data_IF_369429820734
#
_entry.id   IF_369429820734
#
_cell.length_a   1.000
_cell.length_b   1.000
_cell.length_c   1.000
_cell.angle_alpha   90.00
_cell.angle_beta   90.00
_cell.angle_gamma   90.00
#
_symmetry.space_group_name_H-M   'P 1'
#
loop_
_entity.id
_entity.type
_entity.pdbx_description
1 polymer ?
#
# COMPACT_ATOMS: atom_id res chain seq x y z
N UNK A 1 18.39 9.73 29.18
CA UNK A 1 18.25 10.60 28.24
C UNK A 1 16.58 11.82 28.57
N UNK A 2 16.87 13.07 28.00
CA UNK A 2 15.64 13.32 28.69
C UNK A 2 14.58 13.70 27.47
N UNK A 3 13.38 13.14 28.02
CA UNK A 3 11.92 12.64 27.30
C UNK A 3 10.91 13.72 27.75
N UNK A 4 10.68 14.49 26.68
CA UNK A 4 9.46 15.46 26.99
C UNK A 4 8.39 14.77 27.64
N UNK A 5 7.60 15.38 29.11
CA UNK A 5 5.99 14.66 29.56
C UNK A 5 5.17 14.63 28.01
N UNK A 6 4.79 15.25 27.22
CA UNK A 6 3.96 15.35 26.40
C UNK A 6 4.37 13.26 25.57
N UNK A 7 5.18 12.72 26.18
CA UNK A 7 5.65 11.63 25.40
C UNK A 7 5.58 10.46 26.47
N UNK A 8 4.54 10.48 27.17
CA UNK A 8 4.90 9.72 28.53
C UNK A 8 5.45 7.37 28.38
N UNK A 9 4.71 7.42 27.10
CA UNK A 9 4.63 6.11 26.78
C UNK A 9 6.40 6.27 25.86
N UNK A 10 6.21 6.66 25.34
CA UNK A 10 8.07 6.67 24.67
C UNK A 10 8.92 6.77 25.80
N UNK A 11 9.24 7.73 26.77
CA UNK A 11 9.81 7.66 27.85
C UNK A 11 10.23 6.80 28.41
N UNK A 12 9.49 5.17 28.43
CA UNK A 12 9.39 4.12 29.28
C UNK A 12 10.33 3.00 28.89
N UNK A 13 10.85 3.27 27.01
CA UNK A 13 11.46 2.81 26.53
C UNK A 13 12.37 3.35 25.94
N UNK A 14 13.35 4.67 26.42
CA UNK A 14 13.91 5.51 25.91
C UNK A 14 15.14 4.57 25.74
N UNK A 15 15.98 4.16 26.48
CA UNK A 15 16.56 3.08 27.35
C UNK A 15 17.12 2.03 25.68
N UNK A 16 15.91 1.58 25.16
CA UNK A 16 15.64 0.92 23.95
C UNK A 16 15.95 1.48 22.99
N UNK A 17 15.83 2.80 22.86
CA UNK A 17 16.25 3.59 21.62
C UNK A 17 17.19 3.92 21.18
N UNK A 18 17.31 4.07 19.73
CA UNK A 18 19.05 4.23 18.74
C UNK A 18 18.52 5.80 18.38
N UNK A 19 19.48 6.80 18.97
CA UNK A 19 19.70 8.31 18.43
C UNK A 19 20.27 8.71 17.58
N UNK A 20 19.92 9.18 16.34
CA UNK A 20 20.96 9.55 15.06
C UNK A 20 20.97 11.06 15.23
N UNK A 21 22.14 11.55 15.89
CA UNK A 21 21.94 12.93 15.74
C UNK A 21 22.69 13.50 14.52
N UNK A 22 23.38 12.49 13.82
CA UNK A 22 24.10 13.11 12.62
C UNK A 22 22.80 13.08 11.25
N UNK A 23 21.97 13.59 11.51
CA UNK A 23 21.34 14.02 10.19
C UNK A 23 21.14 15.22 9.73
N UNK A 24 21.22 15.66 7.94
CA UNK A 24 21.45 16.82 7.45
C UNK A 24 20.50 16.86 6.79
N UNK A 25 20.02 17.95 6.49
CA UNK A 25 18.73 18.38 5.34
C UNK A 25 20.00 19.60 4.65
N UNK A 26 19.83 19.63 3.57
CA UNK A 26 20.63 20.55 2.17
C UNK A 26 19.27 21.88 1.73
N UNK A 27 17.69 21.12 2.17
CA UNK A 27 16.97 22.48 1.70
C UNK A 27 16.48 23.00 3.15
N UNK A 28 16.04 24.36 3.64
CA UNK A 28 15.16 24.70 4.45
C UNK A 28 14.06 24.63 4.21
N UNK A 29 13.36 24.30 2.92
CA UNK A 29 11.75 24.33 2.54
C UNK A 29 11.31 23.05 2.78
N UNK A 30 10.39 23.00 3.40
CA UNK A 30 9.56 22.15 4.14
C UNK A 30 9.39 20.55 3.12
N UNK A 31 8.79 21.13 1.83
CA UNK A 31 8.63 19.79 0.82
C UNK A 31 10.16 19.14 0.19
N UNK A 32 10.98 20.28 -0.02
CA UNK A 32 12.28 19.23 -0.55
C UNK A 32 13.05 18.83 0.79
N UNK A 33 12.89 19.18 2.03
CA UNK A 33 13.50 18.58 2.96
C UNK A 33 12.74 17.03 3.31
N UNK A 34 11.42 17.35 3.10
CA UNK A 34 10.42 16.16 3.30
C UNK A 34 10.71 14.94 2.16
N UNK A 35 11.01 15.23 1.28
CA UNK A 35 11.65 14.41 0.20
C UNK A 35 12.59 13.50 0.32
N UNK A 36 13.60 14.54 1.06
CA UNK A 36 14.90 14.19 1.46
C UNK A 36 15.15 12.96 2.82
N UNK A 37 14.65 13.70 3.61
CA UNK A 37 14.30 12.46 4.73
C UNK A 37 13.81 11.20 4.14
N UNK A 38 12.40 11.38 3.57
CA UNK A 38 12.59 10.03 3.13
C UNK A 38 13.25 9.10 1.92
N UNK A 39 13.67 9.88 1.12
CA UNK A 39 14.17 9.48 -0.13
C UNK A 39 15.59 9.67 -0.79
N UNK A 40 16.13 10.13 0.23
CA UNK A 40 17.47 11.14 0.13
C UNK A 40 18.03 11.88 -0.84
N UNK A 41 16.87 12.11 -1.50
CA UNK A 41 17.09 13.45 -2.53
C UNK A 41 16.10 14.70 -2.16
N UNK A 42 16.61 16.09 -2.32
CA UNK A 42 15.38 16.93 -1.93
C UNK A 42 14.74 17.10 -3.69
N UNK A 43 15.18 16.46 -4.38
CA UNK A 43 13.82 16.26 -5.83
C UNK A 43 12.86 14.88 -5.83
N UNK A 44 11.90 14.96 -6.79
CA UNK A 44 10.72 14.32 -5.91
C UNK A 44 11.15 13.14 -7.78
N UNK A 45 10.82 11.99 -7.29
CA UNK A 45 11.06 10.78 -7.95
C UNK A 45 12.08 9.59 -7.45
N UNK A 46 12.31 10.08 -6.60
CA UNK A 46 13.48 9.05 -5.65
C UNK A 46 12.51 7.93 -5.63
N UNK A 47 13.01 6.29 -4.97
CA UNK A 47 12.19 5.37 -4.09
C UNK A 47 12.11 5.77 -2.67
N UNK A 48 11.24 6.25 -1.78
CA UNK A 48 11.24 6.40 -0.51
C UNK A 48 11.81 4.65 0.81
N UNK A 49 12.22 5.39 1.55
CA UNK A 49 13.05 4.19 2.53
C UNK A 49 11.65 3.10 2.86
N UNK A 50 10.42 3.17 2.75
CA UNK A 50 9.56 2.50 2.72
C UNK A 50 9.56 1.44 1.55
N UNK A 51 9.44 2.21 0.63
CA UNK A 51 9.48 1.11 -0.89
C UNK A 51 10.86 0.39 -1.01
N UNK A 52 12.18 0.80 -0.41
CA UNK A 52 13.22 0.34 -0.29
C UNK A 52 13.31 -0.78 0.76
N UNK A 53 12.62 -0.68 1.50
CA UNK A 53 12.28 -1.90 2.52
C UNK A 53 11.82 -2.57 2.21
N UNK A 54 10.51 -2.53 1.35
CA UNK A 54 9.67 -3.42 1.48
C UNK A 54 10.22 -4.13 0.01
N UNK A 55 10.54 -3.72 -0.98
CA UNK A 55 11.34 -3.57 -2.10
C UNK A 55 12.64 -4.95 -1.39
N UNK A 56 13.45 -4.56 -0.55
CA UNK A 56 14.86 -5.52 -0.13
C UNK A 56 14.43 -6.70 0.56
N UNK A 57 13.62 -6.70 1.57
CA UNK A 57 13.40 -7.01 2.63
C UNK A 57 11.77 -7.90 2.48
N UNK A 58 11.10 -7.57 1.86
CA UNK A 58 9.56 -8.08 1.73
C UNK A 58 9.03 -7.84 2.70
N UNK A 59 8.06 -8.40 2.89
CA UNK A 59 6.53 -8.05 4.06
C UNK A 59 6.27 -9.81 4.65
N UNK A 60 6.24 -9.57 5.77
CA UNK A 60 6.06 -11.00 6.72
C UNK A 60 4.52 -11.31 6.49
N UNK A 61 3.77 -10.02 6.22
CA UNK A 61 2.63 -9.88 6.20
C UNK A 61 1.81 -10.29 4.67
N UNK A 62 0.83 -11.08 4.53
CA UNK A 62 0.27 -11.74 3.44
C UNK A 62 -0.75 -11.13 3.29
N UNK A 63 -1.77 -10.72 4.24
CA UNK A 63 -3.25 -10.27 3.90
C UNK A 63 -3.34 -8.63 3.43
N UNK A 64 -2.59 -7.91 3.99
CA UNK A 64 -1.96 -6.57 3.75
C UNK A 64 -1.03 -5.87 3.35
N UNK A 65 -1.00 -5.27 2.73
CA UNK A 65 -0.05 -4.01 1.70
C UNK A 65 1.28 -3.77 2.48
N UNK A 66 2.25 -4.39 2.32
CA UNK A 66 3.88 -4.43 2.84
C UNK A 66 4.09 -2.82 3.38
N UNK A 67 3.41 -1.81 2.46
CA UNK A 67 4.12 -0.39 2.69
C UNK A 67 2.81 0.42 2.88
N UNK A 68 2.26 0.99 4.48
CA UNK A 68 1.32 1.69 4.38
C UNK A 68 1.55 3.14 4.63
N UNK A 69 0.56 4.18 4.33
CA UNK A 69 0.90 5.44 5.05
C UNK A 69 -0.48 6.15 5.30
N UNK A 70 -0.40 6.68 6.36
CA UNK A 70 -1.34 6.71 7.34
C UNK A 70 -1.15 8.48 7.44
N UNK A 71 -2.29 9.46 6.87
CA UNK A 71 -2.47 10.49 7.09
C UNK A 71 -3.94 11.29 6.76
N UNK A 72 -4.61 12.56 7.43
CA UNK A 72 -5.56 12.72 7.64
C UNK A 72 -5.25 14.00 6.19
N UNK A 73 -4.90 15.07 6.08
CA UNK A 73 -3.54 16.01 5.54
C UNK A 73 -2.80 15.69 4.55
N UNK A 74 -2.53 15.20 3.61
CA UNK A 74 -1.01 14.58 2.91
C UNK A 74 -0.04 15.81 3.28
N UNK A 75 1.41 15.34 4.10
CA UNK A 75 1.99 15.83 4.23
C UNK A 75 2.83 17.06 2.96
N UNK A 76 3.18 18.14 3.31
CA UNK A 76 3.51 19.23 2.69
C UNK A 76 4.66 18.20 1.52
N UNK A 77 4.54 18.41 0.38
CA UNK A 77 5.11 17.59 -1.25
C UNK A 77 4.48 16.46 -1.53
N UNK A 78 3.18 15.85 -0.88
CA UNK A 78 2.45 14.99 -1.34
C UNK A 78 3.00 13.67 -1.23
N UNK A 79 2.44 12.91 -2.23
CA UNK A 79 2.91 11.84 -2.70
C UNK A 79 4.59 11.81 -3.10
N UNK A 80 4.99 12.73 -3.41
CA UNK A 80 6.52 12.20 -3.62
C UNK A 80 7.37 11.97 -2.56
N UNK A 81 6.70 12.62 -1.45
CA UNK A 81 7.34 11.89 -0.36
C UNK A 81 7.87 10.36 -0.23
N UNK A 82 6.61 9.82 -0.32
CA UNK A 82 6.79 8.26 -0.20
C UNK A 82 6.13 7.52 -1.55
N UNK A 83 7.05 7.74 -2.33
CA UNK A 83 6.58 7.01 -3.78
C UNK A 83 7.82 6.34 -3.67
N UNK A 84 7.21 4.82 -4.69
CA UNK A 84 8.36 3.72 -5.16
C UNK A 84 9.53 4.67 -5.96
N UNK A 85 9.33 5.45 -6.83
CA UNK A 85 10.14 6.19 -7.82
C UNK A 85 10.49 5.02 -9.24
N UNK A 86 11.31 4.69 -9.51
CA UNK A 86 11.90 4.19 -10.37
C UNK A 86 11.50 2.56 -10.03
N UNK A 87 10.98 1.90 -8.65
CA UNK A 87 10.88 0.67 -8.49
C UNK A 87 9.13 0.29 -9.05
N UNK A 88 8.94 -0.92 -8.77
CA UNK A 88 7.87 -1.41 -9.22
C UNK A 88 6.77 -0.94 -8.87
N UNK A 89 5.37 -0.76 -9.11
CA UNK A 89 4.73 0.30 -8.70
C UNK A 89 3.51 -0.78 -7.40
N UNK A 90 4.04 -2.40 -7.22
CA UNK A 90 4.10 -2.80 -6.03
C UNK A 90 4.28 -2.55 -4.51
N UNK A 91 5.45 -1.65 -5.15
CA UNK A 91 6.32 -0.83 -3.92
C UNK A 91 5.71 0.48 -3.55
N UNK A 92 4.49 1.12 -4.36
CA UNK A 92 3.83 2.21 -4.38
C UNK A 92 2.93 2.14 -2.69
N UNK A 93 2.99 2.62 -1.30
CA UNK A 93 2.55 2.72 -0.37
C UNK A 93 1.23 2.51 -0.79
N UNK A 94 -0.24 2.13 -0.40
CA UNK A 94 -1.10 2.29 -0.13
C UNK A 94 -1.50 3.32 1.33
N UNK A 95 -2.26 3.77 0.60
CA UNK A 95 -2.78 5.30 1.92
C UNK A 95 -3.69 4.97 2.35
N UNK A 96 -3.60 5.18 3.64
CA UNK A 96 -5.13 4.92 4.83
C UNK A 96 -5.48 6.09 5.22
N UNK A 97 -6.80 6.50 5.22
CA UNK A 97 -7.25 7.84 5.89
C UNK A 97 -7.51 7.15 7.62
N UNK A 98 -7.33 7.82 8.07
CA UNK A 98 -7.80 7.56 9.62
C UNK A 98 -8.96 7.84 10.51
N UNK A 99 -9.79 9.02 9.62
CA UNK A 99 -11.26 8.92 9.22
C UNK A 99 -11.85 9.00 8.46
N UNK A 100 -13.69 7.72 8.75
CA UNK A 100 -14.43 7.12 8.11
C UNK A 100 -13.65 5.81 6.68
N UNK A 101 -14.07 6.15 5.53
CA UNK A 101 -13.86 4.59 4.89
C UNK A 101 -12.17 4.68 4.55
N UNK A 102 -10.95 3.63 5.29
CA UNK A 102 -9.72 3.42 5.31
C UNK A 102 -9.11 3.64 3.79
N UNK A 103 -9.80 3.09 2.72
CA UNK A 103 -9.33 3.45 1.34
C UNK A 103 -10.50 4.10 0.49
N UNK A 104 -9.78 4.84 -0.06
CA UNK A 104 -10.94 5.95 -0.78
C UNK A 104 -11.33 5.02 -1.92
N UNK A 105 -12.63 5.49 -2.26
CA UNK A 105 -13.57 5.34 -3.17
C UNK A 105 -13.97 3.98 -2.84
N UNK A 106 -13.75 2.74 -1.83
CA UNK A 106 -14.07 1.87 -1.28
C UNK A 106 -15.48 0.97 -1.35
N UNK A 107 -16.26 2.17 -0.84
CA UNK A 107 -17.81 1.85 -0.73
C UNK A 107 -18.48 2.71 -1.76
N UNK A 108 -19.41 1.91 -2.76
CA UNK A 108 -20.43 3.28 -3.62
C UNK A 108 -21.13 3.81 -3.06
N UNK A 109 -21.31 5.07 -3.42
CA UNK A 109 -22.66 6.08 -2.97
C UNK A 109 -23.83 4.90 -2.91
N UNK A 110 -24.55 5.02 -2.17
CA UNK A 110 -26.02 4.58 -1.61
C UNK A 110 -26.65 4.43 -2.89
N UNK A 111 -26.82 5.15 -3.44
CA UNK A 111 -27.63 5.30 -4.98
C UNK A 111 -27.22 4.39 -6.12
N UNK A 112 -26.12 3.58 -5.93
CA UNK A 112 -25.78 2.39 -6.79
C UNK A 112 -25.03 1.76 -5.93
N UNK A 113 -25.37 1.61 -5.03
CA UNK A 113 -24.99 -0.03 -4.26
C UNK A 113 -25.01 -1.08 -4.84
N UNK A 114 -26.18 -1.43 -5.30
CA UNK A 114 -26.88 -2.58 -6.22
C UNK A 114 -26.19 -2.83 -7.31
N UNK A 115 -26.02 -1.53 -8.39
CA UNK A 115 -25.27 -1.34 -10.01
C UNK A 115 -24.41 -2.47 -10.05
N UNK A 116 -23.15 -2.34 -9.13
CA UNK A 116 -22.07 -3.12 -9.02
C UNK A 116 -22.28 -4.54 -9.23
N UNK A 117 -23.40 -5.20 -8.50
CA UNK A 117 -23.71 -6.43 -7.94
C UNK A 117 -24.51 -7.54 -9.06
N UNK A 118 -25.72 -6.06 -9.70
CA UNK A 118 -26.65 -6.42 -11.07
C UNK A 118 -25.55 -6.41 -12.07
N UNK A 119 -24.59 -5.81 -12.41
CA UNK A 119 -23.74 -5.85 -13.85
C UNK A 119 -22.99 -6.99 -13.00
N UNK A 120 -22.48 -7.79 -12.32
CA UNK A 120 -21.74 -8.87 -12.21
C UNK A 120 -22.63 -10.05 -12.49
N UNK A 121 -23.95 -9.89 -12.59
CA UNK A 121 -25.05 -11.06 -12.18
C UNK A 121 -25.25 -11.22 -13.45
N UNK A 122 -25.52 -9.95 -14.26
CA UNK A 122 -25.73 -9.98 -15.44
C UNK A 122 -24.71 -10.80 -16.34
N UNK A 123 -23.17 -10.41 -16.31
CA UNK A 123 -21.83 -10.95 -16.72
C UNK A 123 -22.19 -12.47 -16.41
N UNK A 124 -22.56 -12.77 -15.24
CA UNK A 124 -22.36 -14.58 -15.26
C UNK A 124 -23.85 -14.68 -15.39
N UNK A 125 -24.72 -14.56 -15.92
CA UNK A 125 -25.37 -14.60 -17.00
C UNK A 125 -25.34 -15.03 -18.34
N UNK A 126 -24.78 -14.36 -19.06
CA UNK A 126 -24.18 -14.14 -20.37
C UNK A 126 -23.21 -15.39 -20.57
N UNK A 127 -22.24 -15.13 -19.02
CA UNK A 127 -21.44 -16.47 -19.57
C UNK A 127 -21.94 -17.78 -19.58
N UNK A 128 -23.02 -18.14 -18.49
CA UNK A 128 -23.58 -18.92 -18.42
C UNK A 128 -24.49 -19.58 -20.07
N UNK A 129 -25.12 -18.50 -20.52
CA UNK A 129 -25.87 -19.02 -21.79
C UNK A 129 -25.05 -19.10 -23.01
N UNK A 130 -23.38 -18.48 -23.03
CA UNK A 130 -22.48 -18.88 -24.14
C UNK A 130 -21.85 -19.95 -24.35
N UNK A 131 -21.78 -20.22 -22.52
CA UNK A 131 -21.47 -22.07 -22.42
C UNK A 131 -22.38 -22.81 -22.59
N UNK A 132 -23.71 -22.77 -22.82
CA UNK A 132 -24.62 -23.56 -23.24
C UNK A 132 -24.15 -23.78 -24.67
N UNK A 133 -24.27 -22.72 -25.23
CA UNK A 133 -24.08 -22.80 -26.80
C UNK A 133 -23.25 -23.30 -27.32
N UNK A 134 -21.99 -23.56 -26.71
CA UNK A 134 -20.87 -24.16 -27.10
C UNK A 134 -20.76 -25.40 -26.71
N UNK A 135 -21.87 -25.74 -26.03
CA UNK A 135 -21.70 -27.72 -25.70
C UNK A 135 -20.97 -27.84 -24.73
N UNK A 136 -20.25 -26.30 -23.79
CA UNK A 136 -19.08 -26.64 -22.56
C UNK A 136 -20.00 -26.62 -21.56
N UNK A 137 -19.95 -27.88 -20.68
CA UNK A 137 -20.50 -27.89 -19.26
C UNK A 137 -19.40 -26.54 -18.68
N UNK A 138 -21.04 -25.89 -17.48
CA UNK A 138 -20.22 -24.96 -16.43
C UNK A 138 -19.74 -25.65 -15.24
N UNK A 139 -18.19 -25.42 -14.71
CA UNK A 139 -17.68 -25.63 -13.98
C UNK A 139 -17.97 -25.72 -12.55
N UNK A 140 -19.50 -25.83 -12.42
CA UNK A 140 -20.00 -25.71 -11.32
C UNK A 140 -19.56 -27.31 -10.26
N UNK A 141 -18.72 -28.17 -11.37
CA UNK A 141 -18.44 -29.58 -10.40
C UNK A 141 -16.51 -29.08 -10.01
N UNK A 142 -16.22 -28.10 -10.50
CA UNK A 142 -14.58 -27.66 -10.24
C UNK A 142 -14.84 -26.65 -9.06
N UNK A 143 -15.11 -27.01 -7.61
CA UNK A 143 -14.59 -26.09 -6.69
C UNK A 143 -13.23 -25.31 -7.41
N UNK A 144 -13.17 -24.53 -7.50
CA UNK A 144 -11.97 -23.70 -7.59
C UNK A 144 -11.21 -24.13 -6.36
N UNK A 145 -9.77 -24.14 -6.20
CA UNK A 145 -9.27 -24.91 -4.86
C UNK A 145 -9.30 -22.97 -4.31
N UNK A 146 -9.21 -22.63 -2.95
CA UNK A 146 -9.02 -21.83 -2.49
C UNK A 146 -7.60 -21.82 -2.36
N UNK A 147 -7.05 -21.15 -3.61
CA UNK A 147 -5.50 -20.81 -3.63
C UNK A 147 -4.76 -19.70 -2.36
N UNK A 148 -4.73 -21.26 -1.00
CA UNK A 148 -3.65 -21.03 0.08
C UNK A 148 -2.44 -20.58 -1.12
N UNK A 149 -2.12 -19.05 -1.14
CA UNK A 149 -1.30 -18.37 -1.53
C UNK A 149 0.30 -19.44 -1.60
N UNK A 150 0.53 -20.16 -2.58
CA UNK A 150 2.27 -20.24 -2.13
C UNK A 150 2.61 -20.17 -4.39
N UNK A 151 2.56 -18.53 -4.76
CA UNK A 151 3.14 -18.33 -5.73
C UNK A 151 4.73 -17.88 -5.43
N UNK A 152 5.52 -19.00 -5.40
CA UNK A 152 7.12 -18.82 -5.46
C UNK A 152 7.14 -18.46 -6.80
N UNK A 153 7.90 -17.39 -6.98
CA UNK A 153 8.14 -16.49 -8.44
C UNK A 153 9.15 -17.31 -7.89
N UNK A 154 10.01 -17.80 -8.74
CA UNK A 154 11.55 -18.26 -8.83
C UNK A 154 11.77 -16.87 -9.79
N UNK A 155 12.31 -16.02 -9.25
CA UNK A 155 13.32 -14.85 -10.04
C UNK A 155 14.42 -15.97 -10.79
N UNK A 156 14.30 -15.90 -12.46
CA UNK A 156 15.56 -16.02 -13.32
C UNK A 156 16.48 -14.65 -13.27
N UNK A 157 17.80 -14.74 -12.63
CA UNK A 157 18.69 -14.09 -13.00
C UNK A 157 19.01 -13.95 -14.30
N UNK A 158 19.31 -12.98 -14.46
CA UNK A 158 20.11 -11.84 -16.06
C UNK A 158 20.56 -11.22 -14.75
#
# INVERSE_FOLDING_TARGET
>A
MWVSELFPHIARHVDDLCFIHSMQAESNNHAPASYQLHTGDVRVGKASLGAWTTYGLGSENQDLPGYVVLFDAGPLGGAGNYSNGFLPAAFQPTRLRDQGTPVLDLLPPDEFADGQRASLDLIRELQRQQWFRLGRVSPAGLAFPRLRGTLVQRQQTF
#
